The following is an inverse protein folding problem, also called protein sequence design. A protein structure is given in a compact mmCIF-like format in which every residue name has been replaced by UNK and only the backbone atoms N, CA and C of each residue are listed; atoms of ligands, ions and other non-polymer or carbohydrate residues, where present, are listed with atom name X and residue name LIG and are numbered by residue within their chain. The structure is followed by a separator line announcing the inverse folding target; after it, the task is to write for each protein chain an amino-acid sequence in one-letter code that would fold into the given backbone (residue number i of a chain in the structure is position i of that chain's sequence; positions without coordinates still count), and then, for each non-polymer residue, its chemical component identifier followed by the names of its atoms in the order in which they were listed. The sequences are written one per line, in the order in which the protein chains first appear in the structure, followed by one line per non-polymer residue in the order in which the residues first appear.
data_IF_356933931206
#
_entry.id   IF_356933931206
#
_cell.length_a   1.000
_cell.length_b   1.000
_cell.length_c   1.000
_cell.angle_alpha   90.00
_cell.angle_beta   90.00
_cell.angle_gamma   90.00
#
_symmetry.space_group_name_H-M   'P 1'
#
loop_
_entity.id
_entity.type
_entity.pdbx_description
1 polymer ?
#
# COMPACT_ATOMS: atom_id res chain seq x y z
N UNK A 1 2.46 9.93 23.46
CA UNK A 1 1.69 9.31 22.69
C UNK A 1 2.66 9.51 21.31
N UNK A 2 3.49 8.68 20.93
CA UNK A 2 3.74 8.91 19.67
C UNK A 2 2.47 7.98 18.66
N UNK A 3 1.66 9.31 17.72
CA UNK A 3 0.63 8.73 16.88
C UNK A 3 1.57 8.65 15.59
N UNK A 4 2.44 7.00 15.62
CA UNK A 4 3.45 6.93 14.56
C UNK A 4 2.73 6.97 13.37
N UNK A 5 1.60 5.87 13.53
CA UNK A 5 0.25 5.83 12.27
C UNK A 5 -0.28 7.60 12.15
N UNK A 6 -0.35 8.25 12.58
CA UNK A 6 -0.69 9.71 12.25
C UNK A 6 0.20 10.31 11.20
N UNK A 7 1.28 10.16 12.12
CA UNK A 7 2.75 10.99 10.98
C UNK A 7 3.14 10.08 10.37
N UNK A 8 2.76 9.09 9.53
CA UNK A 8 2.92 8.24 8.45
C UNK A 8 2.05 8.39 7.38
N UNK A 9 1.03 8.26 8.36
CA UNK A 9 -0.66 8.84 7.19
C UNK A 9 -0.22 9.80 6.28
N UNK A 10 -0.02 11.21 7.38
CA UNK A 10 0.16 12.46 7.12
C UNK A 10 1.37 12.71 5.99
N UNK A 11 2.54 12.46 6.25
CA UNK A 11 3.47 12.00 5.19
C UNK A 11 2.73 11.98 3.47
N UNK A 12 2.23 10.25 3.74
CA UNK A 12 1.49 10.16 2.72
C UNK A 12 0.16 10.57 2.08
N UNK A 13 -0.12 11.75 2.94
CA UNK A 13 -0.97 12.08 2.50
C UNK A 13 -0.54 13.63 1.80
N UNK A 14 0.85 13.75 2.16
CA UNK A 14 1.37 15.03 1.75
C UNK A 14 2.05 14.80 0.09
N UNK A 15 2.51 13.59 -0.06
CA UNK A 15 3.49 12.81 -1.00
C UNK A 15 2.14 12.82 -2.12
N UNK A 16 0.96 11.96 -1.67
CA UNK A 16 -0.04 11.38 -2.57
C UNK A 16 -1.50 11.68 -2.52
N UNK A 17 -1.92 13.07 -2.18
CA UNK A 17 -3.14 13.74 -2.04
C UNK A 17 -4.09 13.14 -2.88
N UNK A 18 -4.04 12.58 -4.48
CA UNK A 18 -4.87 12.28 -4.55
C UNK A 18 -5.39 10.90 -5.00
N UNK A 19 -4.06 10.29 -4.53
CA UNK A 19 -4.23 8.35 -4.41
C UNK A 19 -4.70 7.89 -3.56
N UNK A 20 -4.32 8.71 -2.12
CA UNK A 20 -4.33 8.18 -0.93
C UNK A 20 -5.73 8.47 -0.20
N UNK A 21 -6.12 7.29 0.13
CA UNK A 21 -7.34 7.97 1.30
C UNK A 21 -7.04 6.93 2.73
N UNK A 22 -7.63 7.57 3.62
CA UNK A 22 -7.81 7.00 4.83
C UNK A 22 -9.26 6.93 5.67
N UNK A 23 -9.74 5.64 6.05
CA UNK A 23 -10.99 5.55 6.60
C UNK A 23 -10.56 4.93 8.40
N UNK A 24 -11.21 5.50 9.05
CA UNK A 24 -11.03 5.16 10.37
C UNK A 24 -12.28 4.47 11.22
N UNK A 25 -12.38 3.27 11.04
CA UNK A 25 -14.07 2.63 11.68
C UNK A 25 -13.34 1.53 12.57
N UNK A 26 -14.23 1.06 13.39
CA UNK A 26 -14.10 0.07 14.36
C UNK A 26 -12.47 -0.05 14.80
N UNK A 27 -11.94 1.33 15.43
CA UNK A 27 -10.59 0.63 16.07
C UNK A 27 -9.49 0.33 15.42
N UNK A 28 -9.72 0.83 13.77
CA UNK A 28 -8.51 0.26 12.75
C UNK A 28 -8.65 1.65 11.93
N UNK A 29 -7.34 1.68 11.24
CA UNK A 29 -7.24 2.65 10.16
C UNK A 29 -7.46 1.44 8.69
N UNK A 30 -8.26 2.01 7.82
CA UNK A 30 -8.31 1.30 6.32
C UNK A 30 -7.80 2.25 6.08
N UNK A 31 -6.22 2.03 5.33
CA UNK A 31 -5.23 3.12 4.63
C UNK A 31 -5.77 2.40 3.16
N UNK A 32 -6.20 3.26 1.98
CA UNK A 32 -6.55 2.71 0.70
C UNK A 32 -5.68 3.73 -0.16
N UNK A 33 -4.56 2.82 -1.48
CA UNK A 33 -3.67 3.30 -2.19
C UNK A 33 -4.54 3.17 -3.63
N UNK A 34 -4.42 3.81 -4.32
CA UNK A 34 -5.22 3.83 -5.46
C UNK A 34 -3.80 3.93 -6.77
N UNK A 35 -3.10 2.65 -6.95
CA UNK A 35 -1.86 2.72 -7.83
C UNK A 35 -2.45 2.72 -9.05
N UNK A 36 -2.12 3.75 -9.98
CA UNK A 36 -2.33 3.82 -11.42
C UNK A 36 -0.59 3.94 -12.01
N UNK A 37 -0.56 3.15 -12.95
CA UNK A 37 0.82 3.51 -13.63
C UNK A 37 0.88 4.20 -14.40
N UNK A 38 1.40 5.77 -13.65
CA UNK A 38 1.36 7.15 -14.75
C UNK A 38 2.42 7.22 -15.39
N UNK A 39 1.91 7.43 -17.21
CA UNK A 39 2.84 7.47 -18.56
C UNK A 39 4.48 7.14 -18.12
N UNK A 40 4.78 6.15 -18.12
CA UNK A 40 5.96 5.83 -17.72
C UNK A 40 6.27 4.21 -18.72
N UNK A 41 4.58 3.78 -18.83
CA UNK A 41 4.64 2.27 -19.14
C UNK A 41 4.85 2.72 -21.20
N UNK A 42 6.25 2.68 -21.36
CA UNK A 42 5.72 2.37 -23.13
C UNK A 42 5.98 1.09 -23.57
N UNK A 43 5.18 0.13 -23.24
CA UNK A 43 4.64 -0.85 -22.97
C UNK A 43 3.09 -0.73 -23.29
N UNK A 44 2.77 -1.47 -24.71
CA UNK A 44 1.15 -1.49 -24.64
C UNK A 44 0.33 -1.77 -24.04
N UNK A 45 0.78 -2.99 -23.73
CA UNK A 45 0.05 -3.90 -22.56
C UNK A 45 -0.03 -3.59 -21.14
N UNK A 46 1.00 -2.89 -20.49
CA UNK A 46 0.22 -2.43 -19.34
C UNK A 46 0.44 -1.17 -18.55
N UNK A 47 -0.17 -0.61 -19.77
CA UNK A 47 -0.89 1.10 -19.88
C UNK A 47 -2.15 1.37 -19.15
N UNK A 48 -2.90 -0.22 -18.84
CA UNK A 48 -4.26 -0.04 -18.09
C UNK A 48 -4.25 -0.62 -16.69
N UNK A 49 -2.97 -1.21 -16.18
CA UNK A 49 -3.02 -1.16 -14.68
C UNK A 49 -3.76 -0.46 -13.75
N UNK A 50 -4.55 -1.18 -12.94
CA UNK A 50 -5.37 -0.24 -11.88
C UNK A 50 -5.45 -1.13 -10.77
N UNK A 51 -5.09 -0.69 -9.35
CA UNK A 51 -5.36 -1.85 -8.13
C UNK A 51 -5.32 -0.70 -7.33
N UNK A 52 -6.29 -1.40 -6.34
CA UNK A 52 -6.14 -0.44 -4.88
C UNK A 52 -5.67 -1.19 -3.99
N UNK A 53 -4.52 -0.53 -3.59
CA UNK A 53 -3.45 -1.16 -1.94
C UNK A 53 -4.65 -1.02 -0.72
N UNK A 54 -5.16 -1.95 -0.32
CA UNK A 54 -5.66 -1.52 1.45
C UNK A 54 -4.50 -1.93 2.59
N UNK A 55 -4.48 -1.06 3.00
CA UNK A 55 -3.79 -1.71 4.79
C UNK A 55 -4.60 -1.76 5.96
N UNK A 56 -4.91 -2.63 6.26
CA UNK A 56 -5.71 -2.00 7.53
C UNK A 56 -4.31 -2.22 8.68
N UNK A 57 -4.65 -1.40 9.58
CA UNK A 57 -3.82 -0.93 10.76
C UNK A 57 -4.52 -1.18 11.65
N UNK A 58 -4.53 -1.96 12.81
CA UNK A 58 -5.12 -2.10 14.42
C UNK A 58 -4.18 -0.91 15.15
N UNK A 59 -4.71 -0.46 16.10
CA UNK A 59 -4.32 0.35 17.00
C UNK A 59 -3.32 -0.29 18.01
N UNK A 60 -2.71 -1.50 17.57
CA UNK A 60 -1.44 -2.26 18.37
C UNK A 60 -0.21 -1.86 17.28
N UNK A 61 -0.70 -1.43 16.00
CA UNK A 61 0.72 -1.22 15.33
C UNK A 61 1.77 -0.06 15.79
N UNK A 62 3.09 -0.32 15.74
CA UNK A 62 3.47 -1.50 15.07
C UNK A 62 4.34 -2.63 15.53
N UNK A 63 3.55 -3.25 16.90
CA UNK A 63 3.51 -4.01 17.34
C UNK A 63 3.00 -5.14 16.83
N UNK A 64 1.57 -5.26 15.86
CA UNK A 64 0.91 -5.79 15.09
C UNK A 64 1.04 -5.18 13.62
N UNK A 65 1.88 -5.97 13.10
CA UNK A 65 1.64 -5.79 11.40
C UNK A 65 0.89 -5.79 10.77
N UNK A 66 0.35 -4.42 9.62
CA UNK A 66 -0.93 -4.14 9.29
C UNK A 66 -0.80 -5.43 8.17
N UNK A 67 -2.82 -5.97 8.09
CA UNK A 67 -3.17 -6.73 7.06
C UNK A 67 -2.90 -5.94 5.58
N UNK A 68 -2.16 -6.36 4.60
CA UNK A 68 -2.25 -5.80 3.30
C UNK A 68 -3.14 -6.72 2.33
N UNK A 69 -3.66 -6.43 1.92
CA UNK A 69 -4.81 -6.75 0.60
C UNK A 69 -4.99 -5.86 -0.65
N UNK A 70 -4.72 -6.45 -1.93
CA UNK A 70 -4.74 -6.25 -3.30
C UNK A 70 -5.83 -6.34 -3.77
N UNK A 71 -7.12 -5.01 -4.58
CA UNK A 71 -7.91 -5.40 -5.17
C UNK A 71 -7.71 -4.91 -6.58
N UNK A 72 -7.58 -5.69 -7.10
CA UNK A 72 -7.53 -5.32 -8.94
C UNK A 72 -8.77 -5.30 -9.40
N UNK A 73 -8.23 -3.68 -9.60
CA UNK A 73 -9.24 -3.10 -11.00
C UNK A 73 -9.23 -3.48 -12.04
N UNK A 74 -8.37 -3.43 -12.79
CA UNK A 74 -7.80 -3.72 -14.38
C UNK A 74 -6.56 -3.75 -14.22
N UNK A 75 -6.23 -4.90 -15.38
CA UNK A 75 -5.08 -5.10 -16.35
C UNK A 75 -4.09 -6.14 -15.31
N UNK A 76 -4.10 -6.30 -14.05
CA UNK A 76 -3.19 -7.22 -12.97
C UNK A 76 -3.52 -8.87 -13.36
N UNK A 77 -2.62 -9.55 -13.85
CA UNK A 77 -2.86 -10.70 -13.79
C UNK A 77 -2.64 -11.25 -12.52
N UNK A 78 -3.19 -12.06 -12.02
CA UNK A 78 -3.51 -12.96 -10.22
C UNK A 78 -1.80 -13.31 -10.36
N UNK A 79 -1.16 -13.99 -11.33
CA UNK A 79 0.37 -14.41 -10.78
C UNK A 79 1.15 -12.99 -10.54
N UNK A 80 0.70 -11.91 -10.62
CA UNK A 80 1.33 -10.86 -10.68
C UNK A 80 0.67 -10.39 -9.52
N UNK A 81 -0.39 -10.27 -8.89
CA UNK A 81 -0.66 -10.00 -7.33
C UNK A 81 -0.22 -10.55 -6.32
N UNK A 82 -0.57 -12.35 -6.59
CA UNK A 82 0.44 -13.21 -5.99
C UNK A 82 1.69 -12.74 -5.64
N UNK A 83 2.50 -12.52 -6.05
CA UNK A 83 3.91 -11.61 -6.11
C UNK A 83 4.20 -10.26 -5.55
N UNK A 84 3.13 -10.06 -6.02
CA UNK A 84 3.24 -8.40 -5.12
C UNK A 84 2.46 -8.49 -3.53
N UNK A 85 1.92 -9.34 -3.47
CA UNK A 85 1.07 -9.84 -1.90
C UNK A 85 2.30 -10.14 -1.38
N UNK A 86 2.94 -11.54 -1.88
CA UNK A 86 4.23 -12.25 -1.43
C UNK A 86 5.42 -11.42 -1.23
N UNK A 87 5.21 -10.33 -1.69
CA UNK A 87 6.30 -9.44 -1.60
C UNK A 87 6.23 -8.42 -0.25
N UNK A 88 4.95 -7.39 -0.38
CA UNK A 88 4.54 -7.20 0.67
C UNK A 88 4.67 -8.00 1.94
N UNK A 89 4.08 -9.09 1.94
CA UNK A 89 3.98 -9.76 3.26
C UNK A 89 5.64 -10.38 3.70
N UNK A 90 6.51 -10.55 2.97
CA UNK A 90 7.90 -10.61 3.32
C UNK A 90 8.64 -9.01 3.82
N UNK A 91 7.81 -7.99 3.49
CA UNK A 91 8.49 -7.08 3.94
C UNK A 91 7.50 -6.80 5.44
N UNK A 92 6.85 -6.72 5.52
CA UNK A 92 6.35 -6.43 6.97
C UNK A 92 6.55 -7.35 7.88
N UNK A 93 6.85 -8.76 7.45
CA UNK A 93 7.33 -9.55 8.75
C UNK A 93 8.81 -9.52 8.50
N UNK A 94 10.01 -8.97 7.43
CA UNK A 94 11.36 -8.25 7.92
C UNK A 94 11.19 -7.43 9.01
N UNK A 95 10.21 -6.03 8.64
CA UNK A 95 9.96 -4.97 9.38
C UNK A 95 9.09 -5.26 10.51
N UNK A 96 8.56 -6.70 11.36
CA UNK A 96 7.75 -6.56 12.24
C UNK A 96 8.16 -5.66 13.73
N UNK A 97 7.57 -4.93 14.11
CA UNK A 97 7.90 -4.29 15.19
C UNK A 97 7.93 -2.60 14.61
N UNK A 98 8.30 -2.28 13.77
CA UNK A 98 8.76 -0.53 13.19
C UNK A 98 7.57 -0.63 12.22
N UNK A 99 7.54 0.40 11.78
CA UNK A 99 6.33 1.15 11.08
C UNK A 99 6.91 1.00 9.49
N UNK A 100 5.82 0.83 8.80
CA UNK A 100 5.77 -0.11 7.33
C UNK A 100 5.05 0.65 6.40
N UNK A 101 3.81 1.55 6.73
CA UNK A 101 2.89 2.16 6.09
C UNK A 101 3.69 2.72 4.85
N UNK A 102 4.88 3.19 5.32
CA UNK A 102 5.31 4.28 4.11
C UNK A 102 6.36 2.90 3.15
N UNK A 103 6.78 2.13 3.66
CA UNK A 103 7.88 0.88 3.10
C UNK A 103 6.02 0.09 1.51
N UNK A 104 5.24 -0.07 2.34
CA UNK A 104 4.47 -0.60 1.75
C UNK A 104 4.00 0.06 0.02
N UNK A 105 3.92 1.33 0.75
CA UNK A 105 2.74 2.28 -0.24
C UNK A 105 4.46 2.89 -1.55
N UNK A 106 5.93 2.80 -1.02
CA UNK A 106 6.72 2.95 -2.02
C UNK A 106 7.24 1.61 -2.74
N UNK A 107 6.34 0.32 -2.46
CA UNK A 107 6.48 -0.47 -3.11
C UNK A 107 5.70 -0.23 -5.06
N UNK A 108 4.96 0.67 -4.87
CA UNK A 108 4.85 1.52 -5.88
C UNK A 108 5.59 1.33 -7.38
N UNK A 109 7.33 2.07 -6.66
CA UNK A 109 8.09 2.00 -7.41
C UNK A 109 9.01 0.62 -8.30
N UNK A 110 8.48 -0.37 -7.44
CA UNK A 110 8.64 -1.41 -8.15
C UNK A 110 8.08 -2.13 -9.08
N UNK A 111 6.99 -1.53 -9.38
CA UNK A 111 5.57 -1.78 -10.10
C UNK A 111 5.35 -0.30 -11.44
N UNK A 112 6.94 0.37 -11.24
CA UNK A 112 6.60 1.51 -12.64
C UNK A 112 7.88 0.97 -12.90
N UNK A 113 9.51 0.68 -12.24
CA UNK A 113 10.43 0.53 -12.89
C UNK A 113 10.18 -1.02 -14.17
#
# INVERSE_FOLDING_TARGET
MDNIIQDELQLLYEMFPGEFKVDFDSNQYTVTFVVTPGVGFNNPVNKFIKFNLNLNVTLKYPIESPTVSVECVHGLKEKDIAKLLSLLRDLTLERHGDPVIFDIVDVRKFIID
#
